data_IF_692582789751
#
_entry.id   IF_692582789751
#
_cell.length_a   1.000
_cell.length_b   1.000
_cell.length_c   1.000
_cell.angle_alpha   90.00
_cell.angle_beta   90.00
_cell.angle_gamma   90.00
#
_symmetry.space_group_name_H-M   'P 1'
#
loop_
_entity.id
_entity.type
_entity.pdbx_description
1 polymer ?
#
# COMPACT_ATOMS: atom_id res chain seq x y z
N UNK A 1 1.53 -37.48 11.24
CA UNK A 1 0.39 -37.34 11.37
C UNK A 1 0.89 -36.02 10.14
N UNK A 2 -0.18 -36.10 8.82
CA UNK A 2 0.18 -34.66 7.90
C UNK A 2 -0.99 -34.20 7.77
N UNK A 3 -1.51 -33.24 9.17
CA UNK A 3 -2.42 -32.19 9.16
C UNK A 3 -2.59 -32.17 7.34
N UNK A 4 -3.87 -32.80 6.69
CA UNK A 4 -4.68 -32.77 5.32
C UNK A 4 -5.10 -30.69 5.62
N UNK A 5 -4.54 -29.91 4.99
CA UNK A 5 -4.24 -29.03 4.67
C UNK A 5 -5.75 -28.34 3.89
N UNK A 6 -6.91 -28.08 4.27
CA UNK A 6 -8.35 -28.16 3.59
C UNK A 6 -8.05 -26.68 2.20
N UNK A 7 -8.63 -27.24 1.02
CA UNK A 7 -8.36 -26.66 0.14
C UNK A 7 -9.00 -25.20 0.24
N UNK A 8 -9.17 -23.84 -0.05
CA UNK A 8 -9.85 -22.88 0.58
C UNK A 8 -9.85 -21.91 -0.64
N UNK A 9 -11.03 -21.64 -0.73
CA UNK A 9 -10.64 -20.16 -2.08
C UNK A 9 -9.44 -19.02 -1.86
N UNK A 10 -9.18 -18.28 -2.50
CA UNK A 10 -7.63 -17.27 -2.40
C UNK A 10 -7.87 -16.31 -3.35
N UNK A 11 -8.10 -15.18 -3.16
CA UNK A 11 -8.54 -13.59 -3.85
C UNK A 11 -7.78 -12.29 -3.87
N UNK A 12 -7.30 -11.85 -4.69
CA UNK A 12 -6.24 -10.46 -4.85
C UNK A 12 -6.97 -9.68 -5.58
N UNK A 13 -7.54 -8.76 -4.73
CA UNK A 13 -7.88 -7.12 -4.96
C UNK A 13 -6.79 -5.95 -5.29
N UNK A 14 -6.79 -5.31 -6.33
CA UNK A 14 -6.36 -4.20 -6.36
C UNK A 14 -7.41 -3.17 -6.92
N UNK A 15 -7.08 -2.00 -7.30
CA UNK A 15 -8.01 -0.73 -7.39
C UNK A 15 -7.13 -0.09 -8.63
N UNK A 16 -7.76 0.09 -9.51
CA UNK A 16 -7.23 0.61 -10.93
C UNK A 16 -7.83 1.82 -11.50
N UNK A 17 -7.01 3.01 -11.97
CA UNK A 17 -7.53 3.96 -13.04
C UNK A 17 -7.06 3.69 -14.39
N UNK A 18 -8.16 3.58 -15.11
CA UNK A 18 -7.88 4.05 -16.79
C UNK A 18 -7.07 2.63 -17.10
N UNK A 19 -7.65 1.24 -16.33
CA UNK A 19 -6.47 -0.23 -16.77
C UNK A 19 -5.60 0.00 -16.14
N UNK A 20 -4.86 0.46 -15.25
CA UNK A 20 -3.69 0.40 -14.92
C UNK A 20 -3.42 0.58 -13.10
N UNK A 21 -2.91 -0.33 -12.64
CA UNK A 21 -3.36 -0.62 -11.24
C UNK A 21 -3.12 0.85 -10.36
N UNK A 22 -3.65 0.83 -8.75
CA UNK A 22 -3.09 2.03 -8.84
C UNK A 22 -2.66 1.49 -6.77
N UNK A 23 -3.56 0.82 -6.46
CA UNK A 23 -3.56 0.19 -4.93
C UNK A 23 -3.92 -1.39 -4.97
N UNK A 24 -3.31 -1.63 -4.11
CA UNK A 24 -3.21 -3.42 -3.81
C UNK A 24 -2.25 -3.48 -2.63
N UNK A 25 -2.39 -5.05 -1.89
CA UNK A 25 -2.13 -5.15 -0.65
C UNK A 25 -0.21 -5.00 -1.00
N UNK A 26 0.55 -4.72 -1.61
CA UNK A 26 1.47 -4.74 -1.70
C UNK A 26 2.05 -2.56 -1.90
N UNK A 27 1.01 -1.61 -2.51
CA UNK A 27 1.11 -0.67 -2.27
C UNK A 27 0.64 0.16 -0.98
N UNK A 28 -0.36 -0.63 -0.41
CA UNK A 28 -0.85 -0.62 1.24
C UNK A 28 0.11 -0.66 1.79
N UNK A 29 0.54 -1.83 1.82
CA UNK A 29 2.00 -1.93 2.77
C UNK A 29 3.19 -0.87 2.78
N UNK A 30 3.53 -0.50 1.18
CA UNK A 30 4.25 0.40 1.45
C UNK A 30 4.04 1.77 2.06
N UNK A 31 2.77 2.10 1.66
CA UNK A 31 2.51 3.28 2.30
C UNK A 31 2.35 3.67 4.01
N UNK A 32 2.06 2.16 4.73
CA UNK A 32 1.42 2.39 5.65
C UNK A 32 2.76 1.98 6.01
N UNK A 33 3.98 1.60 5.93
CA UNK A 33 5.41 1.07 6.41
C UNK A 33 6.15 2.82 5.97
N UNK A 34 5.74 3.48 5.23
CA UNK A 34 6.06 5.24 5.23
C UNK A 34 5.41 5.83 6.31
N UNK A 35 3.93 5.78 6.74
CA UNK A 35 3.75 6.19 8.02
C UNK A 35 4.62 5.93 9.35
N UNK A 36 4.39 4.65 9.04
CA UNK A 36 5.36 4.10 10.39
C UNK A 36 6.37 4.74 10.86
N UNK A 37 7.11 4.77 9.70
CA UNK A 37 8.91 5.07 9.96
C UNK A 37 9.09 6.32 9.53
N UNK A 38 8.29 7.08 9.35
CA UNK A 38 8.11 8.68 9.29
C UNK A 38 9.16 8.87 8.08
N UNK A 39 10.27 8.09 7.43
CA UNK A 39 11.38 8.16 6.70
C UNK A 39 11.24 7.12 5.11
N UNK A 40 11.47 7.54 3.90
CA UNK A 40 11.25 6.85 2.64
C UNK A 40 12.70 6.14 2.92
N UNK A 41 13.69 6.52 3.53
CA UNK A 41 14.86 5.64 3.36
C UNK A 41 14.72 4.49 4.23
N UNK A 42 14.15 4.34 5.86
CA UNK A 42 13.84 3.53 6.52
C UNK A 42 12.62 2.76 5.50
N UNK A 43 11.16 3.40 4.72
CA UNK A 43 10.61 2.19 4.48
C UNK A 43 11.26 1.94 2.66
N UNK A 44 12.23 2.06 2.63
CA UNK A 44 12.89 1.57 1.32
C UNK A 44 13.35 0.43 1.62
N UNK A 45 14.35 0.70 2.97
CA UNK A 45 15.09 -0.32 3.28
C UNK A 45 14.15 -1.76 3.94
N UNK A 46 13.32 -1.66 4.39
CA UNK A 46 11.84 -2.45 4.91
C UNK A 46 11.34 -3.36 3.96
N UNK A 47 11.08 -2.67 2.86
CA UNK A 47 10.52 -3.03 1.75
C UNK A 47 11.09 -3.63 0.65
N UNK A 48 12.64 -3.91 1.03
CA UNK A 48 13.53 -4.62 0.00
C UNK A 48 13.64 -3.99 -1.23
N UNK A 49 13.57 -2.81 -1.17
CA UNK A 49 13.23 -1.48 -2.38
C UNK A 49 14.92 -0.58 -2.39
N UNK A 50 15.37 -0.13 -3.58
CA UNK A 50 15.95 1.11 -3.74
C UNK A 50 15.09 2.20 -3.38
N UNK A 51 15.96 3.51 -2.90
CA UNK A 51 15.06 4.81 -2.41
C UNK A 51 14.53 5.21 -3.75
N UNK A 52 15.33 4.85 -4.91
CA UNK A 52 15.00 5.44 -6.36
C UNK A 52 13.65 4.62 -6.90
N UNK A 53 13.70 3.15 -6.52
CA UNK A 53 12.78 2.44 -7.03
C UNK A 53 11.32 2.97 -6.11
N UNK A 54 11.51 3.21 -4.52
CA UNK A 54 10.42 3.08 -3.65
C UNK A 54 9.38 4.87 -4.40
N UNK A 55 10.46 5.51 -4.31
CA UNK A 55 10.11 7.15 -4.67
C UNK A 55 9.28 7.59 -6.35
N UNK A 56 10.45 6.59 -7.03
CA UNK A 56 9.61 6.74 -8.47
C UNK A 56 8.16 5.70 -8.41
N UNK A 57 8.02 5.22 -7.98
CA UNK A 57 7.11 4.64 -7.31
C UNK A 57 5.57 5.10 -7.45
N UNK A 58 5.73 6.17 -6.05
CA UNK A 58 5.26 7.07 -5.55
C UNK A 58 4.69 8.27 -6.43
N UNK A 59 6.20 8.91 -7.04
CA UNK A 59 5.61 9.54 -8.42
C UNK A 59 5.06 9.25 -9.20
N UNK A 60 4.77 8.13 -9.90
CA UNK A 60 4.04 7.43 -10.97
C UNK A 60 2.76 7.50 -10.54
N UNK A 61 2.35 6.96 -9.40
CA UNK A 61 1.18 7.26 -8.64
C UNK A 61 0.17 8.14 -8.66
N UNK A 62 1.15 9.32 -7.92
CA UNK A 62 0.79 10.64 -7.79
C UNK A 62 0.37 11.06 -9.31
N UNK A 63 0.91 11.40 -9.91
CA UNK A 63 1.53 11.87 -11.69
C UNK A 63 -0.58 11.26 -12.12
N UNK A 64 -0.49 9.72 -11.90
CA UNK A 64 -1.46 9.09 -12.10
C UNK A 64 -3.33 9.55 -11.79
N UNK A 65 -2.76 9.69 -10.41
CA UNK A 65 -3.88 10.09 -9.26
C UNK A 65 -4.29 11.56 -9.12
N UNK A 66 -3.01 12.46 -9.77
CA UNK A 66 -3.26 13.91 -9.49
C UNK A 66 -3.56 14.67 -8.69
N UNK A 67 -2.71 14.31 -7.38
CA UNK A 67 -2.72 14.38 -6.12
C UNK A 67 -1.36 13.72 -5.17
N UNK A 68 -0.55 13.96 -4.37
CA UNK A 68 0.02 13.71 -3.65
C UNK A 68 -0.33 12.22 -2.54
N UNK A 69 0.94 12.11 -2.34
CA UNK A 69 0.28 10.58 -1.93
C UNK A 69 1.02 10.58 -0.08
N UNK A 70 2.40 11.30 -0.41
CA UNK A 70 3.35 11.33 0.43
C UNK A 70 3.68 13.19 0.68
N UNK A 71 3.32 13.73 1.72
CA UNK A 71 4.42 15.11 2.46
C UNK A 71 6.02 14.22 2.46
N UNK A 72 6.96 15.25 2.11
CA UNK A 72 7.88 15.49 2.44
C UNK A 72 8.78 16.69 3.10
N UNK A 73 8.72 16.22 4.28
CA UNK A 73 9.73 17.68 5.31
C UNK A 73 11.13 17.54 4.85
N UNK A 74 11.76 18.86 3.87
CA UNK A 74 12.93 19.12 3.55
C UNK A 74 13.90 18.87 4.75
N UNK A 75 14.37 18.36 5.38
CA UNK A 75 15.20 18.01 6.36
C UNK A 75 17.02 18.81 6.11
N UNK A 76 17.05 19.28 6.77
CA UNK A 76 18.48 20.02 7.62
C UNK A 76 19.57 18.82 8.35
N UNK A 77 19.86 19.34 9.51
CA UNK A 77 20.80 18.53 10.06
C UNK A 77 20.44 17.08 10.57
N UNK A 78 19.04 17.48 11.10
CA UNK A 78 18.31 15.94 11.50
C UNK A 78 17.89 15.14 10.52
N UNK A 79 17.81 15.65 9.68
CA UNK A 79 16.95 14.40 7.97
C UNK A 79 15.56 14.72 8.09
N UNK A 80 15.68 14.68 6.34
CA UNK A 80 14.18 14.90 6.26
C UNK A 80 12.91 13.85 7.00
N UNK A 81 12.01 14.19 6.96
CA UNK A 81 10.93 13.18 6.97
C UNK A 81 9.53 12.93 5.75
N UNK A 82 8.80 12.19 6.23
CA UNK A 82 7.71 11.98 5.18
C UNK A 82 6.57 11.43 5.81
N UNK A 83 5.48 11.65 5.39
CA UNK A 83 4.24 11.33 6.14
C UNK A 83 3.22 11.15 4.87
N UNK A 84 1.93 10.63 5.64
CA UNK A 84 0.75 10.34 4.43
C UNK A 84 0.02 11.11 4.68
N UNK A 85 -0.21 11.88 3.02
CA UNK A 85 -1.49 12.95 2.85
C UNK A 85 -2.88 12.28 3.72
N UNK A 86 -4.05 13.14 3.57
CA UNK A 86 -5.27 12.78 3.85
C UNK A 86 -5.79 11.51 2.79
N UNK A 87 -6.01 12.61 1.49
CA UNK A 87 -5.96 11.58 -0.08
C UNK A 87 -5.35 9.83 0.35
N UNK A 88 -3.99 10.27 0.68
CA UNK A 88 -3.65 8.83 0.94
C UNK A 88 -4.23 7.84 2.04
N UNK A 89 -4.86 8.28 2.73
CA UNK A 89 -5.28 7.58 3.85
C UNK A 89 -6.94 7.24 3.76
N UNK A 90 -7.27 7.90 2.91
CA UNK A 90 -8.26 7.62 2.00
C UNK A 90 -8.59 6.31 0.94
N UNK A 91 -7.43 6.37 0.21
CA UNK A 91 -7.11 5.26 -0.52
C UNK A 91 -7.04 3.94 0.23
N UNK A 92 -6.05 4.09 1.02
CA UNK A 92 -6.25 3.19 1.60
C UNK A 92 -7.31 2.41 2.73
N UNK A 93 -8.14 3.32 2.89
CA UNK A 93 -9.38 2.90 3.72
C UNK A 93 -10.16 2.13 2.52
N UNK A 94 -10.35 2.65 1.73
CA UNK A 94 -11.21 2.06 0.53
C UNK A 94 -10.98 0.76 0.45
N UNK A 95 -9.46 1.03 -0.04
CA UNK A 95 -8.72 -0.81 -0.44
C UNK A 95 -9.25 -2.03 0.87
N UNK A 96 -8.60 -1.20 1.93
CA UNK A 96 -9.32 -1.85 3.04
C UNK A 96 -10.98 -2.33 3.68
N UNK A 97 -12.12 -1.50 3.41
CA UNK A 97 -13.21 -1.71 2.90
C UNK A 97 -13.49 -2.79 2.15
N UNK A 98 -13.31 -2.47 1.11
CA UNK A 98 -13.49 -3.47 0.04
C UNK A 98 -12.87 -5.43 -0.01
N UNK A 99 -11.63 -4.94 0.16
CA UNK A 99 -10.90 -6.41 0.74
C UNK A 99 -11.75 -6.88 1.53
N UNK A 100 -11.80 -6.55 3.02
CA UNK A 100 -12.39 -6.99 3.93
C UNK A 100 -14.34 -7.63 3.89
N UNK A 101 -14.92 -6.73 2.71
CA UNK A 101 -16.40 -7.06 2.29
C UNK A 101 -15.99 -8.27 1.35
N UNK A 102 -14.95 -8.63 0.85
CA UNK A 102 -14.72 -9.79 -0.81
C UNK A 102 -14.28 -11.01 0.48
N UNK A 103 -13.51 -10.59 1.59
CA UNK A 103 -13.19 -11.56 2.64
C UNK A 103 -14.39 -12.80 2.72
N UNK A 104 -15.20 -11.37 3.64
CA UNK A 104 -16.22 -12.09 4.57
C UNK A 104 -17.00 -12.91 3.58
N UNK A 105 -17.66 -12.28 1.50
CA UNK A 105 -18.31 -13.03 1.39
C UNK A 105 -17.91 -14.53 0.53
N UNK A 106 -16.31 -14.09 0.92
CA UNK A 106 -15.80 -16.06 0.50
C UNK A 106 -15.77 -16.90 1.35
N UNK A 107 -15.45 -16.18 2.75
CA UNK A 107 -15.65 -17.22 3.94
C UNK A 107 -17.34 -17.67 4.42
N UNK A 108 -18.51 -16.75 4.26
CA UNK A 108 -19.56 -17.63 4.15
C UNK A 108 -20.15 -18.36 3.21
N UNK A 109 -19.51 -18.61 2.08
CA UNK A 109 -19.41 -19.64 0.66
C UNK A 109 -18.53 -20.44 0.87
N UNK A 110 -17.73 -20.57 1.52
CA UNK A 110 -16.55 -21.26 1.28
C UNK A 110 -17.08 -22.68 1.94
N UNK A 111 -17.13 -23.95 1.04
CA UNK A 111 -17.90 -25.28 1.66
C UNK A 111 -16.98 -25.86 3.01
#
# INVERSE_FOLDING_TARGET
>A
MSEKTELGPNFKLWLEKEGEPIIGKGRVELLQTIEREGSLNKAAEIMNMSYRHLWGTIKKLEERLGYDLVKTIKGGKEGGGATLTEEAYQLIEEYKRLNKTIKTVIEERSP
#
